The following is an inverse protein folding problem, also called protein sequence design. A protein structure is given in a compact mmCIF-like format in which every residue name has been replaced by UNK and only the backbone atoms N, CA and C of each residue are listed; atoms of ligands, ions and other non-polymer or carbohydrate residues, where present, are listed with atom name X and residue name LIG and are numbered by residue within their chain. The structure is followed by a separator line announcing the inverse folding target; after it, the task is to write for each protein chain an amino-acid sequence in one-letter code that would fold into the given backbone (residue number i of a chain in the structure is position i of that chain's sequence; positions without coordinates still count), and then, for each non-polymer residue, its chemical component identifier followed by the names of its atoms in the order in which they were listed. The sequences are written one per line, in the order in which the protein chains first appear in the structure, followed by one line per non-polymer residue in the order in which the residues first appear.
data_IF_656025600645
#
_entry.id   IF_656025600645
#
_cell.length_a   1.000
_cell.length_b   1.000
_cell.length_c   1.000
_cell.angle_alpha   90.00
_cell.angle_beta   90.00
_cell.angle_gamma   90.00
#
_symmetry.space_group_name_H-M   'P 1'
#
loop_
_entity.id
_entity.type
_entity.pdbx_description
1 polymer ?
#
# COMPACT_ATOMS: atom_id res chain seq x y z
N UNK A 1 -16.69 -20.44 16.35
CA UNK A 1 -18.02 -19.65 16.51
C UNK A 1 -16.99 -17.86 15.83
N UNK A 2 -17.34 -18.06 14.67
CA UNK A 2 -16.66 -16.79 14.09
C UNK A 2 -17.62 -15.73 14.24
N UNK A 3 -17.59 -14.60 15.26
CA UNK A 3 -18.10 -13.94 14.72
C UNK A 3 -18.45 -12.89 13.81
N UNK A 4 -19.36 -12.03 13.42
CA UNK A 4 -19.12 -10.58 12.49
C UNK A 4 -17.80 -10.49 12.40
N UNK A 5 -17.20 -10.82 11.44
CA UNK A 5 -15.97 -9.74 11.19
C UNK A 5 -16.33 -8.58 10.80
N UNK A 6 -15.96 -7.57 11.69
CA UNK A 6 -16.22 -6.06 11.38
C UNK A 6 -14.66 -5.95 10.57
N UNK A 7 -14.72 -5.85 9.55
CA UNK A 7 -13.95 -5.28 9.44
C UNK A 7 -13.80 -3.45 9.26
N UNK A 8 -13.00 -3.23 9.80
CA UNK A 8 -12.47 -1.54 9.97
C UNK A 8 -11.85 -1.11 8.59
N UNK A 9 -12.50 -0.89 7.85
CA UNK A 9 -12.33 -0.25 6.18
C UNK A 9 -11.85 1.27 6.72
N UNK A 10 -12.05 1.65 7.85
CA UNK A 10 -10.83 2.77 8.10
C UNK A 10 -9.82 2.63 8.11
N UNK A 11 -9.55 2.26 9.03
CA UNK A 11 -7.79 1.38 9.49
C UNK A 11 -7.52 0.94 8.59
N UNK A 12 -8.27 0.40 7.33
CA UNK A 12 -7.59 -0.17 6.29
C UNK A 12 -6.91 0.76 5.53
N UNK A 13 -7.94 1.79 4.70
CA UNK A 13 -7.54 2.93 4.14
C UNK A 13 -6.29 3.64 4.66
N UNK A 14 -6.83 4.24 6.16
CA UNK A 14 -5.85 5.12 6.79
C UNK A 14 -4.22 4.20 6.46
N UNK A 15 -4.10 2.66 7.02
CA UNK A 15 -2.77 1.89 6.54
C UNK A 15 -2.69 1.82 5.46
N UNK A 16 -3.07 2.02 4.50
CA UNK A 16 -3.02 2.11 2.53
C UNK A 16 -2.33 3.47 2.39
N UNK A 17 -3.31 4.34 3.24
CA UNK A 17 -2.36 6.14 2.95
C UNK A 17 -1.02 6.61 3.72
N UNK A 18 -1.03 5.77 4.81
CA UNK A 18 0.47 5.83 5.17
C UNK A 18 1.22 5.35 4.42
N UNK A 19 1.26 4.06 3.55
CA UNK A 19 2.49 3.43 3.04
C UNK A 19 2.37 4.51 1.71
N UNK A 20 1.49 4.96 1.43
CA UNK A 20 2.06 5.79 0.34
C UNK A 20 2.52 7.27 0.67
N UNK A 21 2.18 7.98 2.11
CA UNK A 21 2.74 8.89 2.27
C UNK A 21 4.42 8.59 2.31
N UNK A 22 4.59 7.58 3.18
CA UNK A 22 6.14 7.33 3.28
C UNK A 22 6.58 6.94 2.30
N UNK A 23 6.11 6.14 1.23
CA UNK A 23 6.77 5.95 -0.29
C UNK A 23 7.33 7.28 -0.73
N UNK A 24 6.33 8.45 -0.49
CA UNK A 24 6.48 9.74 -1.08
C UNK A 24 8.06 10.40 -0.61
N UNK A 25 8.17 10.14 0.60
CA UNK A 25 9.09 10.30 1.40
C UNK A 25 10.69 9.62 1.08
N UNK A 26 10.65 8.62 0.60
CA UNK A 26 11.69 7.39 -0.22
C UNK A 26 12.05 8.05 -1.31
N UNK A 27 13.81 9.24 -1.43
CA UNK A 27 13.83 9.07 -2.45
C UNK A 27 14.26 8.02 -3.55
N UNK A 28 14.04 8.79 -4.64
CA UNK A 28 14.32 7.44 -6.18
C UNK A 28 15.27 7.06 -6.43
N UNK A 29 16.88 7.79 -5.32
CA UNK A 29 18.32 7.28 -6.10
C UNK A 29 18.99 7.82 -4.74
N UNK A 30 20.08 6.93 -4.22
CA UNK A 30 21.19 7.50 -3.57
C UNK A 30 22.15 8.69 -4.16
N UNK A 31 23.02 8.71 -3.18
CA UNK A 31 24.79 9.67 -3.88
C UNK A 31 25.08 9.46 -5.13
N UNK A 32 25.00 9.79 -6.53
CA UNK A 32 25.45 9.75 -7.57
C UNK A 32 26.72 9.51 -7.72
N UNK A 33 27.38 10.57 -6.75
CA UNK A 33 29.21 10.03 -6.95
C UNK A 33 29.87 10.04 -5.73
N UNK A 34 30.87 9.11 -5.92
CA UNK A 34 31.89 9.04 -4.78
C UNK A 34 33.23 10.01 -5.85
N UNK A 35 33.47 10.75 -5.80
CA UNK A 35 34.85 11.11 -6.49
C UNK A 35 35.95 10.92 -5.98
N UNK A 36 35.95 10.85 -4.74
CA UNK A 36 37.08 11.09 -3.99
C UNK A 36 37.66 10.03 -3.34
N UNK A 37 37.64 8.68 -3.67
CA UNK A 37 38.09 7.41 -3.40
C UNK A 37 39.22 6.88 -3.33
N UNK A 38 39.98 7.99 -4.04
CA UNK A 38 42.02 7.86 -4.15
C UNK A 38 42.08 6.47 -5.47
N UNK A 39 41.20 5.35 -5.59
CA UNK A 39 41.27 4.44 -6.44
C UNK A 39 40.24 4.64 -7.35
N UNK A 40 40.27 4.04 -8.43
CA UNK A 40 39.76 3.60 -9.58
C UNK A 40 38.78 2.67 -9.41
N UNK A 41 39.29 1.76 -8.34
CA UNK A 41 38.73 -0.05 -8.01
C UNK A 41 37.61 0.30 -7.31
N UNK A 42 37.75 1.32 -6.20
CA UNK A 42 36.65 1.79 -5.10
C UNK A 42 35.66 2.42 -5.57
N UNK A 43 35.79 3.54 -6.28
CA UNK A 43 34.77 4.19 -7.18
C UNK A 43 33.73 3.40 -8.18
N UNK A 44 34.61 2.39 -9.00
CA UNK A 44 34.03 1.24 -9.79
C UNK A 44 33.14 0.32 -8.96
N UNK A 45 33.34 0.32 -7.67
CA UNK A 45 32.51 -1.12 -7.01
C UNK A 45 31.64 -0.18 -6.43
N UNK A 46 31.90 1.02 -5.36
CA UNK A 46 30.87 1.67 -5.13
C UNK A 46 30.02 1.84 -6.02
N UNK A 47 30.24 2.54 -6.72
CA UNK A 47 29.06 2.32 -8.20
C UNK A 47 28.43 1.23 -8.64
N UNK A 48 28.61 0.04 -8.33
CA UNK A 48 28.21 -0.64 -8.60
C UNK A 48 26.92 -1.29 -7.43
N UNK A 49 27.51 -0.89 -6.02
CA UNK A 49 26.58 -0.90 -5.37
C UNK A 49 25.54 0.16 -5.21
N UNK A 50 25.80 1.33 -5.52
CA UNK A 50 24.79 2.16 -5.49
C UNK A 50 24.24 2.33 -7.01
N UNK A 51 23.92 1.41 -8.27
CA UNK A 51 23.13 0.83 -8.77
C UNK A 51 22.36 -0.47 -8.61
N UNK A 52 22.58 -1.37 -7.89
CA UNK A 52 21.97 -2.67 -7.27
C UNK A 52 21.26 -1.66 -6.36
N UNK A 53 21.49 -1.36 -4.92
CA UNK A 53 20.84 -0.41 -4.22
C UNK A 53 19.62 0.24 -4.64
N UNK A 54 19.88 1.01 -5.96
CA UNK A 54 18.95 2.05 -6.23
C UNK A 54 18.09 1.45 -7.18
N UNK A 55 18.06 -0.05 -7.82
CA UNK A 55 17.61 -0.97 -8.32
C UNK A 55 16.47 -1.38 -7.40
N UNK A 56 17.03 -2.13 -6.32
CA UNK A 56 16.34 -2.95 -5.34
C UNK A 56 15.37 -1.69 -4.89
N UNK A 57 15.41 -0.25 -4.75
CA UNK A 57 14.71 0.51 -3.83
C UNK A 57 13.65 0.71 -4.97
N UNK A 58 13.73 0.70 -6.11
CA UNK A 58 12.40 1.03 -7.38
C UNK A 58 11.93 0.13 -6.94
N UNK A 59 12.87 -1.09 -6.97
CA UNK A 59 11.54 -2.44 -6.81
C UNK A 59 10.59 -2.88 -5.88
N UNK A 60 11.53 -2.46 -4.65
CA UNK A 60 10.54 -2.40 -3.59
C UNK A 60 9.73 -1.03 -3.58
N UNK A 61 9.81 0.16 -3.77
CA UNK A 61 9.07 1.10 -3.75
C UNK A 61 7.56 0.89 -4.50
N UNK A 62 7.63 0.17 -5.44
CA UNK A 62 7.07 -0.73 -6.14
C UNK A 62 5.93 -1.90 -6.04
N UNK A 63 6.55 -2.47 -4.56
CA UNK A 63 5.45 -3.50 -3.87
C UNK A 63 4.96 -3.06 -3.54
N UNK A 64 5.35 -2.35 -2.46
CA UNK A 64 5.01 -1.04 -1.51
C UNK A 64 3.73 -1.07 -2.02
N UNK A 65 3.86 0.29 -2.79
CA UNK A 65 2.72 0.85 -3.69
C UNK A 65 1.88 0.04 -3.99
N UNK A 66 2.08 -1.59 -4.60
CA UNK A 66 0.97 -2.71 -5.09
C UNK A 66 0.10 -2.89 -3.59
N UNK A 67 1.27 -2.92 -2.98
CA UNK A 67 0.38 -3.55 -1.32
C UNK A 67 -1.07 -2.75 -0.73
N UNK A 68 -0.49 -1.06 -1.21
CA UNK A 68 -1.67 0.15 -1.12
C UNK A 68 -2.66 -0.07 -1.58
N UNK A 69 -2.59 0.04 -3.05
CA UNK A 69 -3.02 -0.13 -4.06
C UNK A 69 -4.45 -1.59 -3.91
N UNK A 70 -4.11 -2.34 -3.23
CA UNK A 70 -4.88 -3.72 -2.66
C UNK A 70 -5.29 -3.72 -2.03
N UNK A 71 -4.97 -3.01 -0.76
CA UNK A 71 -5.35 -2.21 0.45
C UNK A 71 -6.63 -1.77 0.22
N UNK A 72 -6.94 -0.80 -0.40
CA UNK A 72 -7.88 0.18 -1.05
C UNK A 72 -8.55 -0.56 -1.35
N UNK A 73 -8.26 -1.79 -2.64
CA UNK A 73 -9.47 -2.28 -3.18
C UNK A 73 -10.15 -3.47 -2.45
N UNK A 74 -9.19 -3.77 -1.05
CA UNK A 74 -9.89 -4.57 -0.17
C UNK A 74 -10.56 -3.83 0.58
N UNK A 75 -10.63 -2.90 1.12
CA UNK A 75 -11.43 -1.93 1.47
C UNK A 75 -12.77 -0.78 0.58
N UNK A 76 -12.71 -0.64 -1.02
CA UNK A 76 -14.00 -0.88 -1.66
C UNK A 76 -14.66 -1.78 -1.32
N UNK A 77 -14.15 -3.07 -1.46
CA UNK A 77 -15.08 -4.72 -1.81
C UNK A 77 -15.81 -4.53 -0.55
N UNK A 78 -15.00 -4.27 0.89
CA UNK A 78 -15.98 -4.49 1.95
C UNK A 78 -16.89 -3.53 2.77
N UNK A 79 -16.94 -2.32 1.72
CA UNK A 79 -17.74 -0.91 1.97
C UNK A 79 -19.15 -1.54 0.74
N UNK A 80 -18.76 -2.03 -0.39
CA UNK A 80 -19.90 -2.22 -1.25
C UNK A 80 -20.91 -3.83 -0.58
N UNK A 81 -19.74 -4.73 0.11
CA UNK A 81 -20.77 -5.80 1.07
C UNK A 81 -21.46 -5.14 2.05
N UNK A 82 -20.67 -3.98 2.23
CA UNK A 82 -21.66 -3.52 3.78
C UNK A 82 -23.22 -2.73 3.34
N UNK A 83 -22.72 -2.23 2.22
CA UNK A 83 -23.70 -1.76 1.43
C UNK A 83 -25.36 -2.50 1.23
N UNK A 84 -24.37 -3.57 0.63
CA UNK A 84 -25.32 -4.58 -0.39
C UNK A 84 -26.23 -5.31 0.97
N UNK A 85 -25.54 -5.39 2.04
CA UNK A 85 -26.32 -6.00 3.05
C UNK A 85 -27.18 -5.21 4.35
N UNK A 86 -26.87 -3.59 4.09
CA UNK A 86 -27.63 -3.04 4.57
C UNK A 86 -28.85 -3.03 3.89
N UNK A 87 -28.43 -2.84 2.56
CA UNK A 87 -29.62 -2.75 1.15
C UNK A 87 -30.69 -3.53 1.42
N UNK A 88 -30.43 -5.04 1.68
CA UNK A 88 -31.07 -6.09 2.21
C UNK A 88 -32.14 -6.20 3.24
N UNK A 89 -31.38 -6.05 4.42
CA UNK A 89 -32.17 -5.54 5.83
C UNK A 89 -32.99 -4.56 5.44
N UNK A 90 -33.06 -3.09 4.90
CA UNK A 90 -34.12 -2.26 5.26
C UNK A 90 -34.82 -2.99 3.85
N UNK A 91 -35.24 -3.46 2.94
CA UNK A 91 -36.10 -3.88 2.27
C UNK A 91 -36.69 -4.77 2.88
N UNK A 92 -36.17 -5.83 3.66
CA UNK A 92 -37.08 -7.21 4.41
C UNK A 92 -37.72 -6.57 5.60
N UNK A 93 -37.50 -5.65 6.34
CA UNK A 93 -37.86 -4.62 7.13
C UNK A 93 -39.09 -4.14 6.62
N UNK A 94 -39.02 -3.00 5.15
CA UNK A 94 -40.13 -2.92 4.55
C UNK A 94 -41.28 -3.57 3.91
N UNK A 95 -40.93 -4.61 4.15
CA UNK A 95 -41.85 -5.94 3.95
C UNK A 95 -42.74 -6.12 4.69
N UNK A 96 -41.87 -6.20 6.25
CA UNK A 96 -42.51 -6.88 7.40
C UNK A 96 -43.26 -5.82 7.83
N UNK A 97 -43.07 -4.70 7.71
CA UNK A 97 -43.83 -2.96 7.97
C UNK A 97 -45.23 -2.83 7.07
N UNK A 98 -44.94 -3.38 6.14
CA UNK A 98 -46.29 -3.21 4.90
C UNK A 98 -47.39 -4.41 5.17
N UNK A 99 -47.55 -4.73 6.34
CA UNK A 99 -48.42 -5.81 6.30
C UNK A 99 -48.76 -6.13 8.03
#
# INVERSE_FOLDING_TARGET
MTGPFVFDVTAIRESAQRIEYALDEVPDSGYTTCTDSGSSLVSETLKLFIDEFTKKLKSEKRNAKRIAEAMEGCADDFDKTESEQVHQVLRFLAILVSR
#
